data_IF_297565150236
#
_entry.id   IF_297565150236
#
_cell.length_a   1.000
_cell.length_b   1.000
_cell.length_c   1.000
_cell.angle_alpha   90.00
_cell.angle_beta   90.00
_cell.angle_gamma   90.00
#
_symmetry.space_group_name_H-M   'P 1'
#
loop_
_entity.id
_entity.type
_entity.pdbx_description
1 polymer ?
#
# COMPACT_ATOMS: atom_id res chain seq x y z
N UNK A 1 12.17 -5.41 4.66
CA UNK A 1 11.99 -4.06 3.59
C UNK A 1 13.14 -3.83 3.37
N UNK A 2 13.74 -2.62 2.13
CA UNK A 2 15.47 -2.20 2.52
C UNK A 2 15.37 -0.78 2.74
N UNK A 3 16.51 -0.21 3.09
CA UNK A 3 16.67 1.09 3.83
C UNK A 3 17.61 1.35 2.26
N UNK A 4 17.20 1.98 1.36
CA UNK A 4 18.04 2.70 -0.10
C UNK A 4 18.57 3.82 0.52
N UNK A 5 19.84 4.17 -0.26
CA UNK A 5 20.70 5.48 -0.46
C UNK A 5 20.54 5.74 -2.05
N UNK A 6 20.15 6.91 -2.41
CA UNK A 6 20.06 7.14 -3.70
C UNK A 6 20.54 8.73 -4.02
N UNK A 7 21.53 8.44 -5.40
CA UNK A 7 22.29 9.90 -5.18
C UNK A 7 22.02 10.20 -6.81
N UNK A 8 20.89 11.45 -6.85
CA UNK A 8 21.31 12.14 -8.34
C UNK A 8 22.48 13.38 -8.19
N UNK A 9 22.99 13.38 -9.39
CA UNK A 9 24.50 13.95 -10.07
C UNK A 9 23.70 15.20 -10.54
N UNK A 10 24.09 16.56 -10.29
CA UNK A 10 23.88 17.84 -10.36
C UNK A 10 24.82 18.16 -11.54
N UNK A 11 24.63 18.73 -12.65
CA UNK A 11 24.86 19.02 -13.84
C UNK A 11 24.47 20.65 -14.44
N UNK A 12 24.81 21.96 -14.38
CA UNK A 12 25.91 22.43 -13.59
C UNK A 12 25.47 22.40 -11.86
N UNK A 13 26.64 22.58 -10.97
CA UNK A 13 26.64 22.31 -9.54
C UNK A 13 26.27 23.64 -8.90
N UNK A 14 25.35 24.71 -9.31
CA UNK A 14 25.08 25.53 -8.92
C UNK A 14 23.55 25.87 -8.61
N UNK A 15 22.77 24.78 -8.65
CA UNK A 15 21.22 24.66 -8.76
C UNK A 15 20.50 24.10 -8.04
N UNK A 16 20.99 23.62 -7.47
CA UNK A 16 20.41 22.27 -5.96
C UNK A 16 18.92 22.93 -5.34
N UNK A 17 19.19 23.92 -5.18
CA UNK A 17 18.14 23.72 -4.02
C UNK A 17 16.78 24.24 -5.60
N UNK A 18 17.02 24.84 -6.65
CA UNK A 18 15.58 24.63 -8.22
C UNK A 18 15.71 23.49 -8.44
N UNK A 19 16.64 22.97 -8.29
CA UNK A 19 16.17 21.00 -8.35
C UNK A 19 15.57 20.11 -7.88
N UNK A 20 14.94 20.80 -6.51
CA UNK A 20 14.36 19.96 -5.37
C UNK A 20 13.09 19.85 -5.50
N UNK A 21 12.04 20.72 -6.39
CA UNK A 21 10.87 20.03 -6.75
C UNK A 21 11.00 18.67 -7.87
N UNK A 22 12.09 19.02 -8.72
CA UNK A 22 12.14 17.45 -9.76
C UNK A 22 12.62 16.38 -9.10
N UNK A 23 13.50 16.06 -8.06
CA UNK A 23 13.79 15.15 -7.68
C UNK A 23 12.77 14.70 -6.90
N UNK A 24 11.70 15.87 -5.98
CA UNK A 24 10.55 15.27 -5.12
C UNK A 24 9.11 14.65 -6.40
N UNK A 25 9.09 15.13 -7.76
CA UNK A 25 8.69 14.64 -8.45
C UNK A 25 8.76 13.20 -8.74
N UNK A 26 10.06 13.06 -9.07
CA UNK A 26 10.71 11.50 -8.98
C UNK A 26 10.01 10.90 -7.91
N UNK A 27 10.23 11.28 -6.68
CA UNK A 27 10.25 10.43 -5.52
C UNK A 27 8.16 10.07 -5.29
N UNK A 28 7.76 11.21 -5.89
CA UNK A 28 6.59 10.95 -6.26
C UNK A 28 5.55 9.87 -6.63
N UNK A 29 6.45 9.78 -8.20
CA UNK A 29 6.05 9.03 -8.94
C UNK A 29 6.61 7.25 -8.66
N UNK A 30 7.66 7.45 -7.83
CA UNK A 30 8.32 5.86 -7.11
C UNK A 30 7.47 5.67 -6.53
N UNK A 31 6.70 6.70 -5.57
CA UNK A 31 5.68 6.13 -4.41
C UNK A 31 4.36 6.05 -4.92
N UNK A 32 4.36 6.72 -5.60
CA UNK A 32 2.70 6.50 -6.65
C UNK A 32 2.64 5.04 -7.27
N UNK A 33 4.06 4.68 -8.00
CA UNK A 33 4.20 3.03 -8.61
C UNK A 33 4.02 1.95 -7.52
N UNK A 34 4.58 2.51 -6.48
CA UNK A 34 4.59 1.36 -4.97
C UNK A 34 6.29 0.96 -5.08
N UNK A 35 7.48 1.76 -5.58
CA UNK A 35 8.69 0.99 -5.60
C UNK A 35 9.10 1.58 -4.20
N UNK A 36 8.82 2.95 -3.59
CA UNK A 36 8.98 3.04 -2.55
C UNK A 36 7.83 3.51 -1.72
N UNK A 37 7.89 3.32 -0.51
CA UNK A 37 7.45 3.53 0.82
C UNK A 37 7.08 4.31 1.74
N UNK A 38 6.67 4.69 2.62
CA UNK A 38 6.34 6.21 3.29
C UNK A 38 5.71 7.16 3.02
N UNK A 39 5.74 8.53 3.64
CA UNK A 39 5.47 9.76 3.47
C UNK A 39 6.41 10.79 3.92
N UNK A 40 7.16 10.66 4.62
CA UNK A 40 8.04 11.64 5.06
C UNK A 40 9.75 11.01 4.50
N UNK A 41 10.15 11.84 3.55
CA UNK A 41 11.36 11.03 2.59
C UNK A 41 12.27 12.21 2.24
N UNK A 42 13.32 11.95 3.00
CA UNK A 42 14.18 13.66 2.99
C UNK A 42 15.37 13.37 2.14
N UNK A 43 15.35 14.81 1.58
CA UNK A 43 15.99 15.07 0.62
C UNK A 43 17.27 16.07 0.83
N UNK A 44 18.30 15.71 0.83
CA UNK A 44 19.77 16.83 1.39
C UNK A 44 20.46 16.98 0.36
N UNK A 45 21.62 17.80 0.36
CA UNK A 45 22.59 18.19 -0.55
C UNK A 45 23.82 16.76 -0.06
N UNK A 46 24.44 16.67 -1.10
CA UNK A 46 25.51 15.04 -0.96
C UNK A 46 26.42 15.31 -1.62
N UNK A 47 27.29 14.56 -1.73
CA UNK A 47 29.11 14.90 -2.69
C UNK A 47 29.08 13.05 -2.87
N UNK A 48 28.86 12.75 -4.12
CA UNK A 48 29.91 11.47 -4.48
C UNK A 48 30.70 11.02 -5.40
N UNK A 49 31.87 10.80 -5.41
CA UNK A 49 33.09 10.75 -6.01
C UNK A 49 33.26 12.54 -6.64
N UNK A 50 33.34 12.98 -5.67
CA UNK A 50 33.76 14.52 -5.54
C UNK A 50 32.73 15.33 -6.51
N UNK A 51 31.77 14.66 -7.30
CA UNK A 51 30.39 15.48 -7.56
C UNK A 51 29.23 15.70 -6.80
N UNK A 52 28.79 17.03 -6.87
CA UNK A 52 28.09 16.77 -5.93
C UNK A 52 26.69 17.47 -6.53
N UNK A 53 25.53 16.70 -6.08
CA UNK A 53 24.41 16.38 -6.13
C UNK A 53 23.14 16.57 -4.68
N UNK A 54 22.19 15.57 -5.39
CA UNK A 54 21.14 15.54 -4.45
C UNK A 54 21.07 14.10 -3.67
N UNK A 55 20.68 13.32 -2.23
CA UNK A 55 20.97 12.41 -2.04
C UNK A 55 19.07 12.06 -1.12
N UNK A 56 18.72 11.15 -1.59
CA UNK A 56 17.70 10.71 -0.60
C UNK A 56 18.01 9.54 0.17
N UNK A 57 16.80 9.02 1.22
CA UNK A 57 16.52 7.75 1.70
C UNK A 57 15.58 7.39 1.52
N UNK A 58 15.17 6.43 1.16
CA UNK A 58 13.73 5.47 0.57
C UNK A 58 13.62 3.90 1.18
N UNK A 59 12.52 4.02 1.90
CA UNK A 59 12.52 2.39 2.18
C UNK A 59 11.85 1.90 0.87
N UNK A 60 12.34 0.76 0.42
CA UNK A 60 11.90 -0.20 -0.66
C UNK A 60 11.31 -1.37 -0.45
N UNK A 61 10.05 -1.88 -0.91
CA UNK A 61 9.70 -3.23 -0.75
C UNK A 61 10.58 -4.46 -0.61
N UNK A 62 11.80 -4.02 -1.78
CA UNK A 62 12.58 -5.21 -2.35
C UNK A 62 14.11 -4.18 -2.92
N UNK A 63 14.97 -4.88 -2.63
CA UNK A 63 16.42 -4.40 -3.22
C UNK A 63 16.29 -4.16 -4.77
N UNK A 64 15.94 -4.62 -5.54
CA UNK A 64 15.85 -4.35 -6.85
C UNK A 64 14.48 -3.25 -7.09
N UNK A 65 13.42 -2.81 -6.20
CA UNK A 65 12.52 -1.64 -7.05
C UNK A 65 12.47 -0.79 -7.19
N UNK A 66 13.96 -0.05 -7.16
CA UNK A 66 14.42 1.28 -7.93
C UNK A 66 15.13 0.64 -9.27
N UNK A 67 14.82 -0.37 -9.85
CA UNK A 67 15.88 -0.73 -11.20
C UNK A 67 14.59 -0.63 -12.41
N UNK A 68 15.24 -0.10 -13.96
CA UNK A 68 14.28 0.55 -14.46
C UNK A 68 13.54 -0.74 -15.18
N UNK A 69 13.57 -1.46 -14.81
CA UNK A 69 12.55 -2.88 -15.07
C UNK A 69 11.23 -2.21 -14.50
N UNK A 70 10.94 -1.61 -13.52
CA UNK A 70 10.14 -1.67 -12.14
C UNK A 70 9.52 -0.35 -12.84
N UNK A 71 10.10 0.63 -13.52
CA UNK A 71 9.72 1.99 -13.53
C UNK A 71 8.27 1.82 -14.86
N UNK A 72 7.11 2.44 -14.00
CA UNK A 72 5.81 2.56 -15.19
C UNK A 72 6.37 4.14 -16.45
N UNK A 73 5.61 4.01 -16.58
CA UNK A 73 5.79 5.50 -18.19
C UNK A 73 6.03 6.64 -17.23
N UNK A 74 5.51 6.58 -16.20
CA UNK A 74 4.86 8.46 -15.54
C UNK A 74 6.53 8.39 -14.41
N UNK A 75 7.00 7.21 -14.53
CA UNK A 75 8.53 7.15 -13.52
C UNK A 75 9.72 7.79 -14.20
N UNK A 76 9.34 7.24 -15.67
CA UNK A 76 10.49 7.07 -17.00
C UNK A 76 10.48 8.81 -17.34
N UNK A 77 8.96 8.80 -17.26
CA UNK A 77 9.08 10.85 -17.77
C UNK A 77 9.50 11.63 -16.09
N UNK A 78 9.25 11.10 -15.42
CA UNK A 78 9.48 12.18 -14.26
C UNK A 78 11.34 12.16 -14.59
N UNK A 79 12.12 10.63 -14.51
CA UNK A 79 13.57 10.67 -14.47
C UNK A 79 13.63 11.63 -15.66
N UNK A 80 13.39 11.43 -16.59
CA UNK A 80 13.81 12.16 -18.48
C UNK A 80 13.67 13.50 -18.28
N UNK A 81 12.59 14.17 -17.23
CA UNK A 81 12.59 15.88 -17.06
C UNK A 81 13.57 16.21 -16.06
N UNK A 82 13.25 15.29 -14.79
CA UNK A 82 14.82 16.10 -13.97
C UNK A 82 16.04 15.51 -14.77
N UNK A 83 17.07 14.75 -15.82
CA UNK A 83 18.02 15.11 -16.53
C UNK A 83 17.91 15.72 -17.75
N UNK A 84 16.80 16.51 -17.98
CA UNK A 84 16.62 17.39 -19.04
C UNK A 84 17.30 18.65 -18.51
N UNK A 85 16.59 18.95 -16.97
CA UNK A 85 16.93 20.16 -16.30
C UNK A 85 18.62 19.55 -15.26
N UNK A 86 19.32 18.91 -15.48
CA UNK A 86 20.74 18.86 -15.23
C UNK A 86 20.75 17.84 -14.06
N UNK A 87 19.95 16.93 -13.68
CA UNK A 87 19.64 16.03 -12.60
C UNK A 87 19.74 14.54 -12.76
N UNK A 88 20.44 14.35 -12.70
CA UNK A 88 21.25 12.17 -13.33
C UNK A 88 20.65 12.07 -12.05
N UNK A 89 19.90 10.43 -12.54
CA UNK A 89 19.98 9.64 -11.25
C UNK A 89 21.09 9.07 -11.71
N UNK A 90 22.09 8.71 -10.59
CA UNK A 90 23.91 8.28 -10.94
C UNK A 90 23.89 6.87 -10.03
N UNK A 91 23.32 6.74 -8.91
CA UNK A 91 23.16 5.44 -8.25
C UNK A 91 22.48 5.34 -7.24
N UNK A 92 22.06 4.46 -6.80
CA UNK A 92 21.65 4.00 -5.49
C UNK A 92 22.36 2.77 -4.64
N UNK A 93 22.35 2.66 -3.77
CA UNK A 93 23.10 1.73 -2.97
C UNK A 93 21.70 1.32 -1.46
N UNK A 94 22.06 -0.06 -0.98
CA UNK A 94 21.45 -0.55 -0.45
C UNK A 94 22.15 -0.42 1.35
N UNK A 95 21.61 0.08 1.89
CA UNK A 95 21.81 0.58 3.13
C UNK A 95 21.94 -0.90 4.40
N UNK A 96 20.95 -1.05 4.31
CA UNK A 96 20.42 -2.58 5.13
C UNK A 96 18.92 -3.13 5.26
N UNK A 97 18.85 -4.10 5.49
CA UNK A 97 16.84 -4.51 5.90
C UNK A 97 16.87 -3.86 7.18
N UNK A 98 15.14 -3.53 6.78
CA UNK A 98 14.41 -2.55 7.31
C UNK A 98 13.62 -4.02 8.32
N UNK A 99 13.84 -4.26 9.53
CA UNK A 99 13.98 -5.11 10.66
C UNK A 99 12.10 -5.15 11.23
N UNK A 100 11.63 -4.02 11.35
CA UNK A 100 10.99 -3.70 12.23
C UNK A 100 9.63 -3.31 10.71
N UNK A 101 9.74 -4.14 9.19
CA UNK A 101 9.23 -4.11 8.28
C UNK A 101 8.60 -5.32 8.09
N UNK A 102 7.12 -5.55 7.41
CA UNK A 102 7.08 -6.49 6.67
C UNK A 102 7.79 -7.18 5.45
N UNK A 103 8.01 -8.70 5.63
CA UNK A 103 7.98 -9.55 4.55
C UNK A 103 7.38 -9.27 3.35
N UNK A 104 8.21 -8.93 2.19
CA UNK A 104 7.39 -8.53 1.00
C UNK A 104 7.16 -9.93 0.35
N UNK A 105 6.03 -10.41 -0.81
CA UNK A 105 5.30 -11.26 -1.25
C UNK A 105 6.44 -11.20 -2.56
N UNK A 106 7.43 -12.40 -2.18
CA UNK A 106 8.86 -13.01 -3.43
C UNK A 106 8.35 -13.58 -4.32
N UNK A 107 6.90 -14.34 -4.26
CA UNK A 107 6.69 -14.47 -6.23
C UNK A 107 6.43 -13.83 -6.84
N UNK A 108 6.36 -14.17 -8.27
CA UNK A 108 5.49 -13.03 -9.18
C UNK A 108 3.96 -13.40 -9.24
N UNK A 109 2.96 -13.91 -8.75
CA UNK A 109 1.64 -14.34 -8.69
C UNK A 109 1.15 -15.15 -7.76
N UNK A 110 0.04 -14.68 -6.82
CA UNK A 110 -0.35 -15.43 -5.47
C UNK A 110 -1.71 -16.25 -6.17
N UNK A 111 -2.06 -17.09 -5.49
CA UNK A 111 -3.41 -17.73 -5.94
C UNK A 111 -5.22 -16.91 -6.09
N UNK A 112 -4.54 -15.73 -4.95
CA UNK A 112 -5.64 -14.95 -4.89
C UNK A 112 -5.00 -14.02 -3.90
N UNK A 113 -5.65 -12.46 -4.20
CA UNK A 113 -5.09 -11.49 -3.50
C UNK A 113 -6.14 -10.75 -2.46
N UNK A 114 -5.49 -9.78 -1.61
CA UNK A 114 -6.68 -8.61 -0.35
C UNK A 114 -5.98 -7.21 -0.68
N UNK A 115 -6.68 -6.46 -0.96
CA UNK A 115 -6.95 -5.11 -0.47
C UNK A 115 -7.27 -4.58 0.75
N UNK A 116 -6.62 -5.17 1.41
CA UNK A 116 -6.17 -4.96 3.35
C UNK A 116 -5.00 -3.30 3.67
N UNK A 117 -5.36 -2.75 4.20
CA UNK A 117 -4.21 -2.23 5.29
C UNK A 117 -4.85 -2.00 6.33
N UNK A 118 -3.76 -1.47 7.61
CA UNK A 118 -4.43 -0.84 8.82
C UNK A 118 -3.67 0.75 8.95
N UNK A 119 -4.18 1.08 9.78
CA UNK A 119 -3.46 2.63 10.34
C UNK A 119 -1.89 2.74 10.85
N UNK A 120 -1.39 1.31 10.80
CA UNK A 120 -0.04 0.96 11.54
C UNK A 120 1.10 0.32 10.82
N UNK A 121 0.39 -0.09 9.16
CA UNK A 121 0.87 -0.82 8.58
C UNK A 121 1.56 0.59 7.75
N UNK A 122 3.14 0.19 7.29
CA UNK A 122 3.84 1.22 6.19
C UNK A 122 4.30 0.44 4.85
N UNK A 123 3.21 -0.55 4.51
CA UNK A 123 3.65 -1.19 3.53
C UNK A 123 2.65 -1.08 2.24
N UNK A 124 2.74 -1.95 1.32
CA UNK A 124 1.54 -1.68 -0.30
C UNK A 124 0.73 -2.52 0.13
N UNK A 125 -0.87 -2.04 -0.33
CA UNK A 125 -2.22 -2.54 0.95
C UNK A 125 -2.72 -3.80 -0.23
N UNK A 126 -1.76 -3.93 -1.48
CA UNK A 126 -1.81 -5.17 -1.78
C UNK A 126 -1.53 -6.22 -1.40
N UNK A 127 -2.22 -7.23 -0.50
CA UNK A 127 -1.54 -8.33 0.18
C UNK A 127 -1.67 -10.04 -0.61
N UNK A 128 -0.91 -11.02 -0.92
CA UNK A 128 -1.11 -12.54 -1.14
C UNK A 128 -2.20 -12.75 -0.28
N UNK A 129 -2.72 -13.43 -0.94
CA UNK A 129 -3.94 -14.70 -0.13
C UNK A 129 -3.35 -16.05 0.07
N UNK A 130 -1.77 -16.18 -0.24
CA UNK A 130 -1.29 -17.56 0.44
C UNK A 130 -0.22 -17.34 1.69
N UNK A 131 -0.15 -16.25 2.33
CA UNK A 131 0.79 -15.65 3.23
C UNK A 131 0.77 -14.24 3.73
N UNK A 132 -0.67 -13.56 3.40
CA UNK A 132 -0.32 -12.31 4.12
C UNK A 132 0.42 -11.18 3.35
N UNK A 133 1.06 -11.36 2.94
CA UNK A 133 2.76 -10.99 2.61
C UNK A 133 2.31 -9.67 1.81
N UNK A 134 2.42 -8.21 1.97
CA UNK A 134 2.50 -7.14 0.59
C UNK A 134 3.10 -7.79 -0.65
N UNK A 135 2.48 -7.14 -1.21
CA UNK A 135 2.80 -7.30 -2.79
C UNK A 135 3.04 -5.97 -3.38
N UNK A 136 4.17 -5.78 -3.66
CA UNK A 136 4.86 -4.09 -4.62
C UNK A 136 3.95 -3.70 -5.77
N UNK A 137 3.54 -3.05 -5.75
CA UNK A 137 2.54 -2.25 -6.74
C UNK A 137 2.95 -2.42 -8.15
N UNK A 138 4.02 -2.13 -8.47
CA UNK A 138 4.58 -1.80 -9.20
C UNK A 138 5.04 -3.55 -9.91
N UNK A 139 4.60 -4.69 -9.33
CA UNK A 139 4.64 -6.08 -10.10
C UNK A 139 3.36 -6.58 -11.06
N UNK A 140 2.33 -6.01 -9.96
CA UNK A 140 1.38 -6.04 -10.99
C UNK A 140 0.22 -4.94 -11.72
N UNK A 141 0.75 -3.63 -11.42
CA UNK A 141 0.00 -2.75 -11.81
C UNK A 141 0.85 -1.57 -12.47
N UNK A 142 1.97 -1.62 -12.65
CA UNK A 142 3.05 -0.93 -13.61
C UNK A 142 2.43 -0.25 -15.07
N UNK A 143 1.64 -1.26 -15.36
CA UNK A 143 1.47 -0.96 -16.78
C UNK A 143 -0.61 0.20 -16.65
N UNK A 144 -0.23 -0.05 -15.76
CA UNK A 144 -1.96 1.10 -15.11
C UNK A 144 -1.31 2.35 -14.20
N UNK A 145 -0.59 3.27 -14.65
CA UNK A 145 -0.29 4.04 -13.19
C UNK A 145 -1.21 4.83 -12.20
N UNK A 146 -2.59 4.78 -13.78
CA UNK A 146 -3.65 5.64 -12.48
C UNK A 146 -4.49 4.81 -11.43
N UNK A 147 -4.40 3.29 -11.64
CA UNK A 147 -4.57 2.43 -10.55
C UNK A 147 -4.11 2.55 -9.43
N UNK A 148 -2.40 2.21 -9.93
CA UNK A 148 -1.92 2.53 -8.32
C UNK A 148 -2.11 3.56 -7.82
N UNK A 149 -1.95 5.21 -8.21
CA UNK A 149 -2.38 6.08 -7.48
C UNK A 149 -3.56 6.17 -6.83
N UNK A 150 -4.87 5.76 -7.27
CA UNK A 150 -6.04 5.61 -6.89
C UNK A 150 -5.66 4.57 -5.83
N UNK A 151 -5.15 3.69 -5.71
CA UNK A 151 -5.01 2.17 -4.66
C UNK A 151 -4.24 3.06 -3.31
N UNK A 152 -3.10 4.11 -3.38
CA UNK A 152 -2.29 4.96 -2.77
C UNK A 152 -3.08 5.65 -1.64
N UNK A 153 -3.80 6.57 -2.93
CA UNK A 153 -5.00 7.65 -2.06
C UNK A 153 -6.10 6.92 -1.13
N UNK A 154 -6.49 6.00 -2.09
CA UNK A 154 -7.29 4.79 -1.06
C UNK A 154 -7.05 4.75 0.39
N UNK A 155 -5.91 4.11 0.26
CA UNK A 155 -5.08 3.47 1.42
C UNK A 155 -4.58 4.56 2.70
N UNK A 156 -4.33 6.09 2.01
CA UNK A 156 -3.99 7.20 3.38
C UNK A 156 -5.33 7.30 3.54
N UNK A 157 -6.73 7.16 2.67
CA UNK A 157 -7.88 8.02 3.65
C UNK A 157 -8.58 6.80 4.23
N UNK A 158 -8.15 5.28 4.30
CA UNK A 158 -8.58 4.23 4.76
C UNK A 158 -7.85 4.15 5.83
N UNK A 159 -6.82 4.24 5.85
CA UNK A 159 -5.72 4.78 7.22
C UNK A 159 -5.71 5.70 8.42
N UNK A 160 -6.49 6.82 7.44
CA UNK A 160 -6.86 7.97 8.17
C UNK A 160 -8.23 7.68 8.97
N UNK A 161 -9.44 7.07 8.38
CA UNK A 161 -10.53 6.86 9.29
C UNK A 161 -10.06 5.83 10.21
N UNK A 162 -9.26 4.56 10.07
CA UNK A 162 -8.72 3.80 10.97
C UNK A 162 -8.28 4.35 12.15
N UNK A 163 -7.65 5.53 11.79
CA UNK A 163 -6.69 5.94 12.94
C UNK A 163 -7.84 6.82 13.88
N UNK A 164 -8.14 7.52 13.27
CA UNK A 164 -9.30 8.42 14.00
C UNK A 164 -10.82 7.15 15.09
N UNK A 165 -10.57 6.27 13.95
CA UNK A 165 -11.64 5.23 14.95
C UNK A 165 -10.84 4.88 16.02
N UNK A 166 -9.62 4.48 16.01
CA UNK A 166 -8.72 3.77 16.97
C UNK A 166 -8.02 4.78 18.09
N UNK A 167 -7.89 6.18 17.95
CA UNK A 167 -8.14 7.03 18.92
C UNK A 167 -9.42 7.60 19.58
N UNK A 168 -10.62 7.03 19.14
CA UNK A 168 -11.62 7.02 19.99
C UNK A 168 -12.13 8.69 20.37
N UNK A 169 -11.86 9.51 19.91
CA UNK A 169 -11.83 11.05 20.45
C UNK A 169 -13.01 11.95 19.64
N UNK A 170 -12.66 11.73 17.55
CA UNK A 170 -13.35 12.65 16.94
C UNK A 170 -13.35 12.03 16.05
N UNK A 171 -14.77 12.05 14.87
CA UNK A 171 -15.59 11.16 14.06
C UNK A 171 -15.38 9.98 14.21
N UNK A 172 -15.11 9.55 15.31
CA UNK A 172 -15.04 7.48 15.33
C UNK A 172 -16.31 7.07 15.13
N UNK A 173 -17.25 7.37 14.96
CA UNK A 173 -18.86 6.88 14.45
C UNK A 173 -18.82 7.07 12.86
N UNK A 174 -18.20 8.27 12.43
CA UNK A 174 -18.01 8.43 10.99
C UNK A 174 -17.17 7.89 10.30
N UNK A 175 -15.86 7.57 10.57
CA UNK A 175 -15.19 6.73 9.96
C UNK A 175 -14.63 5.57 10.12
N UNK A 176 -15.38 5.01 11.31
CA UNK A 176 -15.95 3.34 11.27
C UNK A 176 -16.68 3.37 10.60
N UNK A 177 -18.25 4.37 10.12
CA UNK A 177 -18.69 3.87 9.26
C UNK A 177 -18.57 3.35 7.57
N UNK A 178 -16.94 4.18 7.07
CA UNK A 178 -16.72 4.05 5.92
C UNK A 178 -15.78 3.23 5.57
N UNK A 179 -14.97 2.20 6.51
CA UNK A 179 -14.83 1.30 6.20
C UNK A 179 -15.43 -0.19 6.87
N UNK A 180 -16.18 -0.07 7.69
CA UNK A 180 -16.99 -0.93 8.43
C UNK A 180 -18.42 -1.39 7.58
N UNK A 181 -19.13 -0.42 7.00
CA UNK A 181 -20.44 -0.49 6.18
C UNK A 181 -20.20 -0.01 4.63
N UNK A 182 -21.24 -1.31 4.08
CA UNK A 182 -20.94 -0.95 2.55
C UNK A 182 -21.57 0.02 2.14
N UNK A 183 -22.60 0.57 2.67
CA UNK A 183 -22.85 1.95 2.31
C UNK A 183 -21.98 3.30 2.02
N UNK A 184 -20.80 3.05 2.53
CA UNK A 184 -19.80 3.89 2.67
C UNK A 184 -18.92 4.09 1.68
N UNK A 185 -18.33 5.81 1.61
CA UNK A 185 -17.56 6.11 0.37
C UNK A 185 -16.38 5.02 -0.12
N UNK A 186 -15.80 5.05 1.04
CA UNK A 186 -14.60 4.40 1.55
C UNK A 186 -14.66 3.23 1.08
N UNK A 187 -15.61 1.87 1.55
CA UNK A 187 -16.09 0.84 0.90
C UNK A 187 -16.34 0.86 -0.85
N UNK A 188 -17.17 1.58 -1.11
CA UNK A 188 -17.52 1.79 -2.45
C UNK A 188 -16.06 1.62 -3.59
N UNK A 189 -15.53 2.81 -2.97
CA UNK A 189 -14.09 3.02 -3.79
C UNK A 189 -13.41 1.89 -3.72
N UNK A 190 -13.03 1.25 -2.44
CA UNK A 190 -11.82 -0.14 -2.17
C UNK A 190 -12.77 -1.14 -2.83
N UNK A 191 -13.53 -1.36 -2.53
CA UNK A 191 -14.33 -2.41 -3.17
C UNK A 191 -14.60 -2.34 -5.05
N UNK A 192 -14.64 -1.52 -5.29
CA UNK A 192 -14.56 -1.13 -7.16
C UNK A 192 -12.98 -1.08 -7.23
N UNK A 193 -11.99 -1.00 -6.45
CA UNK A 193 -10.67 -0.87 -6.91
C UNK A 193 -9.68 -2.19 -7.06
N UNK A 194 -10.45 -3.04 -5.64
CA UNK A 194 -10.22 -4.88 -6.19
C UNK A 194 -10.94 -5.17 -7.07
N UNK A 195 -12.08 -5.34 -7.81
CA UNK A 195 -12.50 -5.59 -8.84
C UNK A 195 -11.64 -4.98 -10.37
N UNK A 196 -10.97 -3.67 -10.34
CA UNK A 196 -10.23 -3.51 -11.50
C UNK A 196 -8.78 -3.88 -11.23
N UNK A 197 -8.70 -4.36 -9.85
CA UNK A 197 -7.01 -4.88 -9.86
C UNK A 197 -7.50 -6.54 -10.67
N UNK A 198 -8.33 -7.23 -10.28
CA UNK A 198 -8.57 -7.97 -10.44
C UNK A 198 -8.94 -8.65 -12.33
N UNK A 199 -9.37 -7.59 -12.28
CA UNK A 199 -10.07 -7.49 -14.20
C UNK A 199 -8.65 -7.71 -14.95
N UNK A 200 -7.68 -6.68 -14.35
CA UNK A 200 -6.22 -6.42 -15.14
C UNK A 200 -5.55 -7.62 -14.82
N UNK A 201 -5.58 -8.25 -13.43
CA UNK A 201 -4.66 -9.00 -13.20
C UNK A 201 -4.69 -10.79 -13.39
N UNK A 202 -6.06 -11.27 -13.64
CA UNK A 202 -6.93 -12.08 -13.80
C UNK A 202 -6.54 -13.03 -12.40
N UNK A 203 -6.72 -12.14 -11.33
CA UNK A 203 -6.30 -12.89 -9.81
C UNK A 203 -7.14 -12.63 -8.96
N UNK A 204 -8.26 -13.86 -8.83
CA UNK A 204 -9.14 -12.94 -7.35
C UNK A 204 -8.57 -12.29 -6.42
N UNK A 205 -9.43 -11.32 -6.58
CA UNK A 205 -8.82 -9.85 -5.42
C UNK A 205 -10.07 -9.84 -4.77
N UNK A 206 -9.60 -9.84 -3.26
CA UNK A 206 -10.80 -9.88 -2.30
C UNK A 206 -10.76 -8.22 -1.67
N UNK A 207 -11.72 -7.66 -1.11
CA UNK A 207 -11.64 -6.51 -0.33
C UNK A 207 -11.75 -6.86 1.35
N UNK A 208 -10.87 -6.13 2.28
CA UNK A 208 -10.97 -6.01 3.50
C UNK A 208 -11.96 -4.98 3.88
N UNK A 209 -13.25 -6.16 4.69
CA UNK A 209 -14.32 -5.33 5.41
C UNK A 209 -13.75 -4.97 6.44
N UNK A 210 -13.75 -3.72 7.44
CA UNK A 210 -13.15 -3.72 8.90
C UNK A 210 -14.60 -3.99 10.04
N UNK A 211 -14.43 -4.78 10.93
CA UNK A 211 -15.27 -5.10 11.75
C UNK A 211 -14.94 -5.31 13.47
N UNK A 212 -15.53 -3.97 14.18
CA UNK A 212 -15.64 -3.29 15.46
C UNK A 212 -17.12 -3.70 15.95
N UNK A 213 -17.17 -3.63 17.33
CA UNK A 213 -18.63 -3.44 17.89
C UNK A 213 -19.32 -4.99 18.01
N UNK A 214 -20.24 -4.60 17.86
CA UNK A 214 -21.50 -5.79 17.42
C UNK A 214 -22.23 -6.03 18.99
N UNK A 215 -23.76 -6.95 18.64
CA UNK A 215 -24.27 -7.26 20.13
C UNK A 215 -23.59 -7.89 20.82
N UNK A 216 -23.26 -9.30 20.50
CA UNK A 216 -22.77 -10.73 21.36
C UNK A 216 -22.00 -11.52 20.49
N UNK A 217 -20.87 -12.18 21.18
CA UNK A 217 -20.39 -13.02 20.45
C UNK A 217 -20.58 -13.99 18.90
N UNK A 218 -22.41 -14.52 19.99
CA UNK A 218 -23.43 -15.59 18.96
C UNK A 218 -23.59 -14.73 17.97
N UNK A 219 -24.27 -13.48 18.07
CA UNK A 219 -24.90 -12.70 16.67
C UNK A 219 -23.31 -12.34 15.72
N UNK A 220 -22.45 -11.89 16.06
CA UNK A 220 -21.01 -11.87 15.51
C UNK A 220 -20.94 -12.78 14.58
N UNK A 221 -20.73 -14.28 15.36
CA UNK A 221 -20.28 -15.56 14.71
C UNK A 221 -21.43 -16.15 13.86
N UNK A 222 -22.82 -15.45 14.02
CA UNK A 222 -23.93 -16.12 13.05
C UNK A 222 -24.12 -14.92 11.50
N UNK A 223 -22.97 -14.41 11.71
CA UNK A 223 -23.26 -12.87 10.63
C UNK A 223 -23.21 -13.37 8.96
N UNK A 224 -24.21 -12.80 8.46
CA UNK A 224 -24.49 -13.35 7.03
C UNK A 224 -23.23 -12.07 6.15
N UNK A 225 -23.19 -12.39 4.83
CA UNK A 225 -22.61 -12.10 4.20
C UNK A 225 -22.76 -10.49 3.81
N UNK A 226 -22.79 -9.21 3.95
CA UNK A 226 -23.71 -7.86 4.02
C UNK A 226 -24.07 -7.55 2.26
N UNK A 227 -23.13 -8.03 1.25
CA UNK A 227 -23.93 -7.93 -0.27
C UNK A 227 -24.62 -9.24 -0.61
N UNK A 228 -24.68 -10.30 -0.13
CA UNK A 228 -25.36 -11.10 -0.89
C UNK A 228 -26.53 -11.92 0.51
N UNK A 229 -25.78 -12.14 1.42
CA UNK A 229 -26.73 -12.67 2.37
C UNK A 229 -26.18 -14.12 2.80
N UNK A 230 -25.22 -14.65 2.59
CA UNK A 230 -24.74 -15.64 2.44
C UNK A 230 -24.19 -16.01 3.47
N UNK A 231 -23.60 -17.38 3.77
CA UNK A 231 -22.73 -17.71 4.96
C UNK A 231 -21.59 -17.86 4.30
N UNK A 232 -20.48 -17.08 5.33
CA UNK A 232 -19.61 -16.71 4.60
C UNK A 232 -18.23 -17.24 5.93
N UNK A 233 -18.85 -17.44 7.03
CA UNK A 233 -18.21 -17.71 8.31
C UNK A 233 -17.28 -19.14 7.70
N UNK A 234 -15.59 -18.37 7.86
CA UNK A 234 -14.44 -19.41 7.88
C UNK A 234 -14.67 -20.94 9.76
N UNK A 235 -14.52 -21.69 9.12
CA UNK A 235 -14.15 -23.05 10.14
C UNK A 235 -13.34 -22.36 10.82
N UNK A 236 -11.54 -22.02 10.06
CA UNK A 236 -10.42 -21.74 10.44
C UNK A 236 -10.60 -20.40 9.92
N UNK A 237 -9.67 -19.62 10.93
CA UNK A 237 -9.27 -18.08 10.20
C UNK A 237 -8.27 -18.59 9.41
N UNK A 238 -8.07 -17.36 8.33
CA UNK A 238 -7.13 -16.89 7.82
C UNK A 238 -6.13 -16.25 8.04
N UNK A 239 -4.64 -16.84 8.21
CA UNK A 239 -3.53 -15.99 9.20
C UNK A 239 -4.14 -15.55 10.45
N UNK A 240 -4.61 -16.09 11.10
CA UNK A 240 -5.55 -15.59 12.50
C UNK A 240 -5.94 -14.40 12.48
N UNK A 241 -6.63 -13.59 11.15
CA UNK A 241 -7.08 -12.31 11.06
C UNK A 241 -8.73 -12.73 9.84
N UNK A 242 -8.43 -13.06 9.47
CA UNK A 242 -9.92 -13.05 8.15
C UNK A 242 -10.69 -14.42 8.96
N UNK A 243 -11.98 -14.17 9.80
CA UNK A 243 -12.92 -15.10 10.11
C UNK A 243 -14.01 -15.43 9.11
N UNK A 244 -14.01 -14.41 8.37
CA UNK A 244 -15.01 -14.59 7.00
C UNK A 244 -14.60 -14.09 5.81
N UNK A 245 -14.80 -15.29 5.07
CA UNK A 245 -14.85 -15.10 3.51
C UNK A 245 -15.68 -15.22 2.48
N UNK A 246 -15.97 -14.57 1.30
CA UNK A 246 -17.20 -14.89 0.51
C UNK A 246 -16.52 -14.57 -1.03
N UNK A 247 -16.91 -16.13 -1.11
CA UNK A 247 -15.60 -16.30 -2.65
C UNK A 247 -16.57 -15.34 -3.65
N UNK A 248 -17.85 -15.09 -3.91
CA UNK A 248 -18.84 -14.68 -4.55
C UNK A 248 -18.63 -13.25 -4.73
N UNK A 249 -18.84 -12.17 -3.64
CA UNK A 249 -18.54 -10.96 -3.69
C UNK A 249 -17.50 -10.52 -3.43
N UNK A 250 -16.22 -11.48 -3.42
CA UNK A 250 -15.16 -11.18 -2.80
C UNK A 250 -14.68 -10.12 -1.77
N UNK A 251 -15.19 -10.52 -0.48
CA UNK A 251 -14.96 -10.04 0.72
C UNK A 251 -14.56 -11.07 1.64
N UNK A 252 -13.28 -9.83 1.95
CA UNK A 252 -12.98 -11.25 3.73
C UNK A 252 -13.24 -9.96 4.76
N UNK A 253 -13.41 -10.63 5.73
CA UNK A 253 -13.95 -9.60 7.29
C UNK A 253 -13.07 -10.31 8.26
N UNK A 254 -12.92 -9.38 9.57
CA UNK A 254 -12.30 -10.29 10.54
C UNK A 254 -13.62 -10.21 11.66
N UNK A 255 -13.18 -11.31 12.79
CA UNK A 255 -14.17 -11.33 13.46
C UNK A 255 -14.24 -10.12 14.88
N UNK A 256 -15.34 -9.48 15.23
CA UNK A 256 -15.15 -8.70 15.79
C UNK A 256 -14.54 -8.15 16.60
N UNK A 257 -13.43 -6.91 17.15
CA UNK A 257 -12.34 -6.82 17.95
C UNK A 257 -13.04 -6.76 19.64
N UNK A 258 -14.04 -6.85 19.78
CA UNK A 258 -14.39 -6.49 21.11
C UNK A 258 -15.09 -8.19 21.84
N UNK A 259 -15.39 -9.12 20.67
CA UNK A 259 -15.70 -10.28 21.20
C UNK A 259 -14.16 -11.56 20.51
N UNK A 260 -13.17 -10.71 20.40
CA UNK A 260 -12.64 -11.67 19.68
C UNK A 260 -11.61 -12.67 21.40
N UNK A 261 -12.02 -12.32 22.26
CA UNK A 261 -11.61 -13.24 23.31
C UNK A 261 -12.51 -14.32 24.06
N UNK A 262 -14.07 -14.16 23.35
CA UNK A 262 -15.46 -15.25 24.04
C UNK A 262 -15.74 -16.09 22.61
N UNK A 263 -14.53 -16.03 21.41
CA UNK A 263 -14.99 -17.26 20.59
C UNK A 263 -13.80 -18.39 20.37
N UNK A 264 -13.12 -18.52 21.79
CA UNK A 264 -12.63 -19.72 21.96
C UNK A 264 -13.42 -21.00 22.66
#
# INVERSE_FOLDING_TARGET
MYLIEVFFRNQPADNLLAQMPLINKVIDQWRYNGQILGREIPVFPAQQDGQPGLATRVICPEQSSLLPENNNVEVEKALAQAEKCGLFLDSFQIIGEDLNSDITFAQNKPQWQVLYTTYLQVCSPLHSGDRLAPIPLYKQLKTIPHLSIDIIKWQENWQACDQLQMNGAVLEKQTLAEISDTAGNLFKHGYYLAQEIERHTGIPTFYYLYRVGGESAKSESARLCPLCGGEWRLPTPLFDLFTFKCDDCRLVSNFSWNWQNESI
#
